data_IF_949296174644
#
_entry.id   IF_949296174644
#
_cell.length_a   1.000
_cell.length_b   1.000
_cell.length_c   1.000
_cell.angle_alpha   90.00
_cell.angle_beta   90.00
_cell.angle_gamma   90.00
#
_symmetry.space_group_name_H-M   'P 1'
#
loop_
_entity.id
_entity.type
_entity.pdbx_description
1 polymer ?
#
# COMPACT_ATOMS: atom_id res chain seq x y z
N UNK A 1 -10.40 0.84 10.51
CA UNK A 1 -11.46 2.26 9.82
C UNK A 1 -12.12 2.18 11.12
N UNK A 2 -13.19 3.17 11.01
CA UNK A 2 -14.25 3.11 12.11
C UNK A 2 -15.56 2.07 11.71
N UNK A 3 -15.43 1.35 12.80
CA UNK A 3 -17.04 0.70 11.68
C UNK A 3 -18.40 0.86 12.30
N UNK A 4 -18.27 1.79 12.68
CA UNK A 4 -19.88 2.41 12.35
C UNK A 4 -20.32 3.78 11.18
N UNK A 5 -19.11 4.25 10.66
CA UNK A 5 -19.31 5.00 9.73
C UNK A 5 -18.80 4.51 8.09
N UNK A 6 -19.62 4.94 6.82
CA UNK A 6 -19.15 4.53 5.55
C UNK A 6 -18.08 4.58 5.18
N UNK A 7 -17.77 3.52 4.29
CA UNK A 7 -15.85 3.89 3.16
C UNK A 7 -16.35 5.29 2.97
N UNK A 8 -17.16 5.74 2.27
CA UNK A 8 -16.39 7.16 2.05
C UNK A 8 -15.91 8.15 2.99
N UNK A 9 -17.03 8.13 3.98
CA UNK A 9 -16.34 9.01 5.27
C UNK A 9 -15.29 8.52 6.32
N UNK A 10 -14.99 7.26 6.23
CA UNK A 10 -13.98 6.74 6.75
C UNK A 10 -12.23 7.41 5.43
N UNK A 11 -12.67 7.27 4.52
CA UNK A 11 -11.60 8.52 3.31
C UNK A 11 -11.75 9.88 3.55
N UNK A 12 -12.56 10.43 3.79
CA UNK A 12 -13.15 11.87 4.25
C UNK A 12 -12.58 11.91 5.82
N UNK A 13 -11.88 11.38 6.52
CA UNK A 13 -11.69 11.44 7.35
C UNK A 13 -10.17 12.51 7.86
N UNK A 14 -9.42 12.15 7.33
CA UNK A 14 -8.01 12.96 7.11
C UNK A 14 -8.29 14.27 6.61
N UNK A 15 -9.44 14.49 5.91
CA UNK A 15 -9.49 15.99 5.07
C UNK A 15 -10.37 16.81 6.28
N UNK A 16 -10.88 16.49 7.36
CA UNK A 16 -11.75 16.71 8.49
C UNK A 16 -10.49 18.00 9.22
N UNK A 17 -9.71 17.36 9.14
CA UNK A 17 -8.27 18.24 10.07
C UNK A 17 -7.39 18.94 9.32
N UNK A 18 -7.69 18.99 7.64
CA UNK A 18 -6.95 20.17 6.61
C UNK A 18 -7.81 20.81 6.02
N UNK A 19 -6.98 21.81 5.51
CA UNK A 19 -7.07 23.46 5.82
C UNK A 19 -8.02 22.98 3.70
N UNK A 20 -8.68 21.75 3.48
CA UNK A 20 -9.51 21.59 2.50
C UNK A 20 -10.74 21.62 2.78
N UNK A 21 -11.58 22.98 1.64
CA UNK A 21 -13.21 23.09 1.90
C UNK A 21 -13.77 22.03 1.87
N UNK A 22 -15.24 21.93 2.48
CA UNK A 22 -16.19 21.31 2.89
C UNK A 22 -16.46 20.39 1.23
N UNK A 23 -16.96 21.55 0.73
CA UNK A 23 -17.31 21.02 -0.59
C UNK A 23 -16.69 20.46 -1.55
N UNK A 24 -14.84 20.25 -1.30
CA UNK A 24 -13.80 19.31 -1.88
C UNK A 24 -13.64 18.01 -1.07
N UNK A 25 -14.06 17.82 0.02
CA UNK A 25 -13.43 16.61 0.56
C UNK A 25 -14.29 15.46 0.18
N UNK A 26 -15.50 15.20 0.07
CA UNK A 26 -16.40 14.43 -1.01
C UNK A 26 -15.77 13.78 -2.39
N UNK A 27 -15.22 14.48 -3.10
CA UNK A 27 -14.49 14.48 -4.39
C UNK A 27 -13.39 13.58 -4.33
N UNK A 28 -12.92 14.13 -3.25
CA UNK A 28 -11.54 13.87 -3.36
C UNK A 28 -11.23 12.26 -2.64
N UNK A 29 -12.24 12.27 -1.78
CA UNK A 29 -12.37 10.84 -1.03
C UNK A 29 -13.24 9.80 -2.04
N UNK A 30 -13.97 10.40 -3.03
CA UNK A 30 -14.24 9.65 -4.29
C UNK A 30 -12.98 8.91 -5.05
N UNK A 31 -12.55 10.04 -5.58
CA UNK A 31 -10.91 10.18 -6.47
C UNK A 31 -9.59 8.79 -5.35
N UNK A 32 -9.75 8.92 -4.68
CA UNK A 32 -8.98 7.94 -3.62
C UNK A 32 -9.81 6.57 -3.73
N UNK A 33 -10.80 6.42 -3.68
CA UNK A 33 -11.50 5.39 -3.53
C UNK A 33 -10.86 4.44 -5.01
N UNK A 34 -11.12 5.57 -5.84
CA UNK A 34 -11.53 4.64 -7.12
C UNK A 34 -10.09 4.40 -7.59
N UNK A 35 -8.78 5.30 -7.33
CA UNK A 35 -7.60 5.05 -7.22
C UNK A 35 -7.41 3.42 -6.96
N UNK A 36 -7.72 3.07 -5.94
CA UNK A 36 -7.69 1.64 -5.36
C UNK A 36 -8.50 0.68 -6.10
N UNK A 37 -9.22 0.74 -7.08
CA UNK A 37 -9.82 0.27 -7.64
C UNK A 37 -11.26 -0.49 -6.44
N UNK A 38 -11.68 0.47 -5.77
CA UNK A 38 -13.07 0.22 -5.20
C UNK A 38 -14.02 0.60 -5.90
N UNK A 39 -15.24 -0.32 -6.29
CA UNK A 39 -16.41 -0.37 -6.58
C UNK A 39 -17.11 0.75 -5.92
N UNK A 40 -18.28 1.85 -6.66
CA UNK A 40 -18.71 2.52 -6.33
C UNK A 40 -19.80 2.48 -5.55
N UNK A 41 -20.11 0.86 -5.37
CA UNK A 41 -21.51 0.53 -4.45
C UNK A 41 -21.28 0.38 -3.57
N UNK A 42 -19.86 0.28 -3.04
CA UNK A 42 -19.58 -0.08 -1.53
C UNK A 42 -19.10 1.47 -1.04
N UNK A 43 -19.14 2.21 -1.30
CA UNK A 43 -19.21 4.15 -0.95
C UNK A 43 -19.99 4.03 0.29
N UNK A 44 -21.24 3.79 0.47
CA UNK A 44 -21.83 3.97 1.09
C UNK A 44 -22.36 2.34 2.28
N UNK A 45 -21.13 1.83 2.19
CA UNK A 45 -21.17 0.28 3.07
C UNK A 45 -20.00 0.88 4.16
N UNK A 46 -20.48 -0.01 5.66
CA UNK A 46 -19.95 0.32 6.50
C UNK A 46 -18.46 -0.47 6.89
N UNK A 47 -17.65 -0.90 7.28
CA UNK A 47 -16.23 -1.33 7.40
C UNK A 47 -16.51 -2.75 7.80
N UNK A 48 -17.42 -3.37 8.47
CA UNK A 48 -18.05 -4.47 8.99
C UNK A 48 -19.05 -5.42 7.70
N UNK A 49 -19.19 -4.75 6.99
CA UNK A 49 -19.90 -5.35 5.34
C UNK A 49 -18.64 -5.36 3.82
N UNK A 50 -18.02 -5.57 4.84
CA UNK A 50 -16.39 -5.46 3.16
C UNK A 50 -15.34 -6.65 3.69
N UNK A 51 -15.16 -7.33 2.68
CA UNK A 51 -14.15 -8.33 3.04
C UNK A 51 -13.07 -7.44 3.58
N UNK A 52 -11.99 -8.11 3.76
CA UNK A 52 -10.47 -8.13 3.94
C UNK A 52 -9.67 -7.61 3.27
N UNK A 53 -9.41 -7.64 2.00
CA UNK A 53 -9.08 -6.72 1.02
C UNK A 53 -10.08 -5.76 0.66
N UNK A 54 -11.53 -5.09 0.79
CA UNK A 54 -11.78 -4.27 0.77
C UNK A 54 -11.74 -3.28 1.90
N UNK A 55 -11.84 -3.77 2.82
CA UNK A 55 -10.73 -3.24 3.95
C UNK A 55 -9.24 -2.47 3.57
N UNK A 56 -8.40 -3.35 3.45
CA UNK A 56 -6.88 -2.78 2.70
C UNK A 56 -7.31 -1.42 1.90
N UNK A 57 -7.96 -1.93 0.72
CA UNK A 57 -8.02 -0.36 -0.09
C UNK A 57 -8.66 0.86 0.13
N UNK A 58 -9.60 0.73 1.36
CA UNK A 58 -10.21 1.92 1.91
C UNK A 58 -9.18 2.50 2.93
N UNK A 59 -8.21 1.40 3.45
CA UNK A 59 -7.24 2.10 4.33
C UNK A 59 -6.48 2.45 3.41
N UNK A 60 -5.83 2.38 2.57
CA UNK A 60 -4.88 2.74 1.41
C UNK A 60 -5.49 4.20 0.94
N UNK A 61 -6.21 3.84 0.26
CA UNK A 61 -7.47 5.58 -0.31
C UNK A 61 -7.47 6.47 0.92
N UNK A 62 -7.74 5.91 2.26
CA UNK A 62 -7.85 7.11 3.19
C UNK A 62 -6.38 7.58 3.58
N UNK A 63 -5.50 6.34 3.63
CA UNK A 63 -3.91 7.35 3.53
C UNK A 63 -3.64 8.53 2.33
N UNK A 64 -3.70 8.40 1.34
CA UNK A 64 -3.73 8.65 -0.16
C UNK A 64 -4.55 9.76 0.20
N UNK A 65 -5.54 10.04 0.29
CA UNK A 65 -6.76 11.61 0.11
C UNK A 65 -6.24 12.75 0.35
N UNK A 66 -5.35 12.89 1.26
CA UNK A 66 -4.54 14.11 1.89
C UNK A 66 -3.47 14.56 0.91
N UNK A 67 -3.14 13.94 -0.40
CA UNK A 67 -1.85 13.93 -1.29
C UNK A 67 -0.99 13.96 -0.67
N UNK A 68 -0.48 12.98 0.15
CA UNK A 68 1.21 13.05 1.06
C UNK A 68 1.87 12.65 0.59
N UNK A 69 3.23 13.68 1.03
CA UNK A 69 4.39 14.00 0.16
C UNK A 69 5.72 12.59 0.46
N UNK A 70 5.01 11.66 1.53
CA UNK A 70 5.64 10.69 2.14
C UNK A 70 4.40 9.27 2.41
N UNK A 71 4.61 8.60 1.86
CA UNK A 71 3.85 7.09 2.34
C UNK A 71 4.80 5.97 2.60
N UNK A 72 4.37 5.55 4.13
CA UNK A 72 4.73 3.98 4.92
C UNK A 72 3.83 3.04 4.43
N UNK A 73 4.37 1.84 3.50
CA UNK A 73 3.56 1.10 3.51
C UNK A 73 3.91 0.02 4.04
N UNK A 74 3.69 -0.73 5.13
CA UNK A 74 3.83 -1.92 5.89
C UNK A 74 2.66 -3.24 5.16
N UNK A 75 3.40 -4.26 4.64
CA UNK A 75 3.05 -4.97 4.15
C UNK A 75 1.87 -5.10 3.29
N UNK A 76 1.43 -3.87 2.25
CA UNK A 76 0.41 -3.04 1.75
C UNK A 76 -0.29 -4.38 1.10
N UNK A 77 -0.26 -5.32 0.57
CA UNK A 77 -0.81 -6.10 -0.16
C UNK A 77 -0.59 -7.68 0.27
N UNK A 78 -0.63 -7.40 1.97
CA UNK A 78 -0.24 -9.03 2.01
C UNK A 78 -1.87 -9.66 2.18
N UNK A 79 -2.75 -9.03 2.01
CA UNK A 79 -4.09 -9.32 2.51
C UNK A 79 -4.93 -9.58 0.92
N UNK A 80 -4.54 -8.98 -0.13
CA UNK A 80 -4.97 -9.22 -1.31
C UNK A 80 -5.07 -9.73 -2.45
N UNK A 81 -5.81 -9.99 -3.17
CA UNK A 81 -5.56 -11.14 -4.56
C UNK A 81 -4.60 -9.98 -5.43
N UNK A 82 -3.87 -11.13 -5.90
CA UNK A 82 -2.83 -10.52 -6.74
C UNK A 82 -3.15 -9.59 -7.93
N UNK A 83 -4.31 -9.71 -8.49
CA UNK A 83 -4.38 -8.35 -9.53
C UNK A 83 -5.07 -7.41 -8.67
N UNK A 84 -5.67 -6.99 -7.53
CA UNK A 84 -5.74 -6.08 -6.47
C UNK A 84 -4.13 -5.65 -5.68
N UNK A 85 -3.56 -6.26 -5.47
CA UNK A 85 -2.22 -5.95 -5.24
C UNK A 85 -1.69 -5.50 -6.08
N UNK A 86 -1.50 -5.81 -7.30
CA UNK A 86 -0.26 -5.40 -8.21
C UNK A 86 -1.13 -3.38 -8.76
N UNK A 87 -3.00 -3.75 -8.39
CA UNK A 87 -3.30 -2.01 -8.86
C UNK A 87 -2.99 -1.58 -7.73
N UNK A 88 -2.35 -1.66 -6.72
CA UNK A 88 -2.23 -0.77 -5.20
C UNK A 88 -0.62 -0.41 -5.63
N UNK A 89 0.47 -1.40 -6.03
CA UNK A 89 1.83 -1.20 -6.67
C UNK A 89 1.92 -0.34 -7.43
N UNK A 90 0.67 -0.61 -8.59
CA UNK A 90 0.67 0.67 -9.66
C UNK A 90 0.48 1.92 -9.25
N UNK A 91 -0.38 2.31 -8.62
CA UNK A 91 -0.75 3.21 -7.89
C UNK A 91 0.44 3.88 -6.99
N UNK A 92 1.19 3.29 -5.91
CA UNK A 92 2.28 3.72 -5.51
C UNK A 92 3.27 4.47 -6.63
N UNK A 93 3.41 3.41 -7.87
CA UNK A 93 4.47 4.04 -8.79
C UNK A 93 4.18 5.05 -9.23
N UNK A 94 2.42 5.60 -9.71
CA UNK A 94 2.05 6.72 -10.01
C UNK A 94 2.08 7.99 -9.11
N UNK A 95 1.98 7.74 -8.18
CA UNK A 95 2.32 8.47 -6.76
C UNK A 95 4.32 8.78 -7.13
N UNK A 96 4.96 8.12 -7.00
CA UNK A 96 6.68 8.30 -7.26
C UNK A 96 6.77 8.98 -8.31
N UNK A 97 6.01 8.60 -9.36
CA UNK A 97 6.50 9.19 -11.16
C UNK A 97 6.05 10.70 -10.94
N UNK A 98 5.31 10.84 -9.80
CA UNK A 98 5.06 12.64 -9.24
C UNK A 98 5.80 13.02 -8.17
N UNK A 99 6.81 12.61 -7.78
CA UNK A 99 7.93 13.15 -7.00
C UNK A 99 7.58 12.92 -5.53
N UNK A 100 6.66 12.15 -4.79
CA UNK A 100 6.25 11.33 -3.42
C UNK A 100 7.02 10.35 -3.37
N UNK A 101 7.62 10.66 -2.38
CA UNK A 101 8.21 8.92 -1.37
C UNK A 101 7.19 8.01 -0.70
N UNK A 102 7.44 6.72 -1.58
CA UNK A 102 7.27 5.25 -1.02
C UNK A 102 8.43 5.06 -0.07
N UNK A 103 7.79 4.54 1.19
CA UNK A 103 8.34 3.62 1.68
C UNK A 103 7.85 2.42 2.05
N UNK A 104 8.05 1.11 1.08
CA UNK A 104 7.28 0.19 1.36
C UNK A 104 8.27 -0.97 2.19
N UNK A 105 7.28 -1.35 3.18
CA UNK A 105 8.00 -2.64 4.40
C UNK A 105 7.27 -3.99 3.56
N UNK A 106 8.10 -4.80 3.48
CA UNK A 106 7.61 -6.21 2.97
C UNK A 106 8.46 -7.33 3.12
N UNK A 107 7.95 -8.34 3.44
CA UNK A 107 9.24 -9.59 3.35
C UNK A 107 9.27 -10.35 2.38
N UNK A 108 7.93 -9.79 1.03
CA UNK A 108 8.14 -10.78 -0.56
C UNK A 108 9.16 -9.64 -1.29
N UNK A 109 9.91 -10.74 -1.99
CA UNK A 109 10.96 -10.52 -2.82
C UNK A 109 10.29 -9.52 -4.68
N UNK A 110 9.30 -10.50 -4.46
CA UNK A 110 8.18 -9.87 -5.50
C UNK A 110 7.91 -8.43 -5.60
N UNK A 111 7.05 -8.42 -4.26
CA UNK A 111 6.88 -6.61 -3.83
C UNK A 111 8.13 -5.82 -4.15
N UNK A 112 9.55 -6.51 -3.54
CA UNK A 112 10.85 -5.48 -3.34
C UNK A 112 10.86 -4.84 -4.50
N UNK A 113 10.88 -5.54 -5.53
CA UNK A 113 11.12 -5.53 -6.61
C UNK A 113 10.33 -4.61 -7.41
N UNK A 114 9.28 -3.99 -7.29
CA UNK A 114 8.42 -2.64 -7.39
C UNK A 114 9.69 -1.41 -7.22
N UNK A 115 10.36 -1.93 -5.81
CA UNK A 115 11.13 -0.10 -5.30
C UNK A 115 12.42 -0.11 -6.63
N UNK A 116 12.92 1.25 -6.50
CA UNK A 116 13.76 1.38 -7.07
C UNK A 116 15.62 1.28 -5.98
N UNK A 117 15.08 1.20 -5.02
CA UNK A 117 16.28 0.79 -4.27
C UNK A 117 16.16 0.11 -2.75
N UNK A 118 16.12 -1.07 -2.69
CA UNK A 118 16.04 -1.72 -1.72
C UNK A 118 17.00 -1.78 -0.19
N UNK A 119 16.59 -1.73 0.74
CA UNK A 119 17.48 -1.81 2.01
C UNK A 119 17.03 -3.10 2.65
N UNK A 120 18.21 -4.08 3.31
CA UNK A 120 17.82 -5.23 4.11
C UNK A 120 18.08 -4.49 6.06
N UNK A 121 16.94 -5.05 6.86
CA UNK A 121 16.92 -4.80 7.94
C UNK A 121 17.21 -6.24 8.57
N UNK A 122 18.14 -6.08 9.65
CA UNK A 122 18.39 -7.52 10.46
C UNK A 122 18.83 -6.86 11.73
N UNK A 123 17.61 -7.94 12.88
CA UNK A 123 18.19 -7.46 14.38
C UNK A 123 18.35 -6.27 14.50
N UNK A 124 17.29 -5.69 14.03
CA UNK A 124 16.96 -4.07 14.68
C UNK A 124 18.09 -2.87 13.79
N UNK A 125 18.93 -3.56 12.57
CA UNK A 125 19.87 -2.66 11.82
C UNK A 125 20.03 -2.60 10.57
N UNK A 126 20.47 -1.98 10.04
CA UNK A 126 20.21 -1.94 8.47
C UNK A 126 21.60 -2.51 7.97
N UNK A 127 21.76 -3.60 7.08
CA UNK A 127 22.73 -4.13 6.40
C UNK A 127 23.69 -3.28 5.76
N UNK A 128 25.17 -3.46 5.86
CA UNK A 128 25.78 -2.62 5.08
C UNK A 128 25.47 -3.14 3.67
N UNK A 129 26.02 -2.11 2.34
CA UNK A 129 26.16 -2.88 1.05
C UNK A 129 27.19 -4.35 1.40
N UNK A 130 28.52 -4.50 1.96
CA UNK A 130 28.88 -5.55 1.51
C UNK A 130 28.12 -7.04 2.59
N UNK A 131 27.34 -6.84 3.36
CA UNK A 131 26.25 -7.51 4.48
C UNK A 131 25.15 -8.35 3.55
N UNK A 132 24.54 -7.08 2.37
CA UNK A 132 23.65 -7.07 2.01
C UNK A 132 24.20 -8.35 0.27
N UNK A 133 24.92 -7.97 -0.22
CA UNK A 133 25.64 -8.41 -1.47
C UNK A 133 25.62 -10.22 -0.17
N UNK A 134 26.18 -10.10 0.76
CA UNK A 134 26.36 -11.46 1.52
C UNK A 134 24.92 -12.26 1.68
N UNK A 135 24.39 -11.72 2.19
CA UNK A 135 22.99 -11.98 2.43
C UNK A 135 21.90 -12.21 1.24
N UNK A 136 21.90 -11.71 0.08
CA UNK A 136 21.32 -12.23 -1.33
C UNK A 136 22.44 -13.18 -2.03
N UNK A 137 23.35 -13.54 -2.13
CA UNK A 137 23.94 -14.88 -2.60
C UNK A 137 23.86 -15.60 -1.87
N UNK A 138 23.00 -15.67 -0.97
CA UNK A 138 23.02 -17.11 0.24
C UNK A 138 21.48 -17.02 0.23
N UNK A 139 20.83 -16.38 0.28
CA UNK A 139 19.05 -16.81 0.00
C UNK A 139 18.57 -16.82 -1.66
N UNK A 140 19.32 -16.28 -2.08
CA UNK A 140 18.82 -16.51 -3.57
C UNK A 140 19.57 -17.66 -4.55
N UNK A 141 20.17 -18.09 -3.93
CA UNK A 141 21.04 -19.76 -4.16
C UNK A 141 20.09 -20.74 -3.53
N UNK A 142 19.19 -20.74 -2.48
CA UNK A 142 18.03 -21.22 -1.80
C UNK A 142 17.22 -21.27 -2.53
N UNK A 143 16.58 -19.98 -2.85
CA UNK A 143 15.52 -20.53 -4.02
C UNK A 143 15.73 -20.90 -5.12
N UNK A 144 16.77 -20.54 -6.15
CA UNK A 144 17.15 -21.63 -7.02
C UNK A 144 17.30 -23.05 -7.20
N UNK A 145 17.28 -23.41 -5.69
CA UNK A 145 17.68 -24.90 -5.74
C UNK A 145 16.08 -25.79 -5.11
N UNK A 146 15.30 -24.36 -4.98
CA UNK A 146 13.65 -25.22 -4.10
C UNK A 146 12.81 -25.57 -5.34
N UNK A 147 12.92 -24.93 -6.49
CA UNK A 147 11.85 -24.44 -7.81
C UNK A 147 11.84 -26.16 -8.80
N UNK A 148 12.88 -27.18 -8.09
CA UNK A 148 13.18 -28.45 -9.11
C UNK A 148 12.25 -29.88 -8.32
N UNK A 149 11.12 -29.77 -7.60
CA UNK A 149 10.50 -30.85 -7.04
C UNK A 149 9.00 -31.24 -7.38
N UNK A 150 8.57 -31.50 -7.77
CA UNK A 150 7.28 -32.53 -8.35
C UNK A 150 6.52 -31.42 -9.39
#
# INVERSE_FOLDING_TARGET
>A
LLPRTTVLRNVMLPLVYSDIPVSERELRAWRALRSVGLPEDYYDHRSNELSGGQIQRVAIARALVNDPAVILADEPTGNLDSATGEMVLRTFRAMQDRGKTIVLITHDPEIAAWADRTVHIRDGRLLTDEEERAFVLRHGAQEAAGGGGA
#
